data_IF_065386685514
#
_entry.id   IF_065386685514
#
_cell.length_a   1.000
_cell.length_b   1.000
_cell.length_c   1.000
_cell.angle_alpha   90.00
_cell.angle_beta   90.00
_cell.angle_gamma   90.00
#
_symmetry.space_group_name_H-M   'P 1'
#
loop_
_entity.id
_entity.type
_entity.pdbx_description
1 polymer ?
#
# COMPACT_ATOMS: atom_id res chain seq x y z
N UNK A 1 -17.15 22.18 -27.29
CA UNK A 1 -16.25 21.51 -27.46
C UNK A 1 -14.48 22.07 -27.31
N UNK A 2 -14.09 21.56 -26.30
CA UNK A 2 -13.05 21.74 -26.17
C UNK A 2 -11.69 20.85 -26.66
N UNK A 3 -10.65 21.82 -27.26
CA UNK A 3 -9.47 20.97 -27.58
C UNK A 3 -8.40 20.55 -26.93
N UNK A 4 -7.66 19.92 -26.34
CA UNK A 4 -6.35 20.09 -25.66
C UNK A 4 -5.48 19.08 -25.54
N UNK A 5 -4.70 19.47 -26.65
CA UNK A 5 -3.47 19.30 -27.36
C UNK A 5 -2.41 18.10 -26.60
N UNK A 6 -2.08 17.09 -26.37
CA UNK A 6 -2.11 15.93 -26.05
C UNK A 6 -0.16 15.63 -26.23
N UNK A 7 0.27 15.26 -27.27
CA UNK A 7 1.39 15.42 -27.75
C UNK A 7 1.33 15.78 -29.42
N UNK A 8 3.19 16.28 -29.58
CA UNK A 8 2.96 16.71 -31.38
C UNK A 8 1.54 15.86 -32.23
N UNK A 9 1.45 14.76 -32.02
CA UNK A 9 0.70 14.01 -33.03
C UNK A 9 -0.93 13.61 -32.36
N UNK A 10 -0.77 13.93 -30.97
CA UNK A 10 -2.07 13.59 -30.48
C UNK A 10 -3.27 14.52 -30.06
N UNK A 11 -4.20 14.67 -30.29
CA UNK A 11 -4.96 15.64 -29.37
C UNK A 11 -6.15 14.78 -28.91
N UNK A 12 -6.86 14.97 -27.25
CA UNK A 12 -7.97 15.02 -27.11
C UNK A 12 -9.15 16.07 -27.41
N UNK A 13 -10.39 15.54 -27.56
CA UNK A 13 -11.34 15.87 -27.87
C UNK A 13 -12.94 16.25 -27.02
N UNK A 14 -12.29 17.04 -25.75
CA UNK A 14 -13.79 17.30 -24.92
C UNK A 14 -15.20 17.49 -25.65
N UNK A 15 -15.96 16.13 -25.62
CA UNK A 15 -17.27 16.79 -26.45
C UNK A 15 -18.44 16.58 -25.18
N UNK A 16 -19.34 17.70 -24.99
CA UNK A 16 -19.97 17.32 -24.36
C UNK A 16 -21.18 16.26 -24.43
N UNK A 17 -22.14 15.51 -23.01
CA UNK A 17 -22.58 14.28 -23.07
C UNK A 17 -23.68 14.39 -24.53
N UNK A 18 -24.11 15.82 -24.20
CA UNK A 18 -25.85 16.19 -25.44
C UNK A 18 -24.92 16.35 -26.41
N UNK A 19 -24.05 16.49 -26.72
CA UNK A 19 -23.66 16.91 -28.38
C UNK A 19 -23.24 15.08 -29.03
N UNK A 20 -22.89 14.41 -27.98
CA UNK A 20 -22.59 13.01 -28.30
C UNK A 20 -23.75 12.26 -28.57
N UNK A 21 -25.10 12.54 -27.56
CA UNK A 21 -26.40 12.43 -27.57
C UNK A 21 -26.94 12.15 -28.91
N UNK A 22 -26.70 13.17 -29.58
CA UNK A 22 -27.29 14.07 -30.42
C UNK A 22 -26.89 13.41 -31.75
N UNK A 23 -25.36 12.55 -31.69
CA UNK A 23 -24.90 12.09 -32.88
C UNK A 23 -25.40 10.60 -33.01
N UNK A 24 -25.69 9.98 -31.88
CA UNK A 24 -26.80 8.78 -31.90
C UNK A 24 -25.79 8.02 -30.63
N UNK A 25 -24.85 8.57 -29.87
CA UNK A 25 -23.88 7.82 -29.23
C UNK A 25 -24.63 8.14 -27.81
N UNK A 26 -25.44 6.95 -27.38
CA UNK A 26 -25.58 6.53 -25.96
C UNK A 26 -24.57 6.42 -24.83
N UNK A 27 -24.16 7.70 -24.18
CA UNK A 27 -23.20 7.11 -23.03
C UNK A 27 -23.99 7.50 -21.68
N UNK A 28 -23.80 6.95 -20.84
CA UNK A 28 -24.62 6.91 -19.65
C UNK A 28 -23.52 7.77 -18.92
N UNK A 29 -22.48 7.96 -19.50
CA UNK A 29 -21.54 9.17 -18.14
C UNK A 29 -20.86 10.08 -19.38
N UNK A 30 -20.12 11.37 -18.94
CA UNK A 30 -19.19 11.80 -19.45
C UNK A 30 -18.14 11.24 -20.34
N UNK A 31 -17.75 11.26 -21.62
CA UNK A 31 -16.78 10.65 -21.57
C UNK A 31 -16.14 11.63 -23.05
N UNK A 32 -14.75 11.09 -22.94
CA UNK A 32 -13.09 11.99 -23.79
C UNK A 32 -13.30 11.30 -24.85
N UNK A 33 -13.21 11.79 -26.26
CA UNK A 33 -12.93 11.45 -27.24
C UNK A 33 -11.70 11.75 -27.89
N UNK A 34 -11.23 10.66 -28.19
CA UNK A 34 -9.35 11.21 -28.39
C UNK A 34 -9.44 10.62 -29.65
N UNK A 35 -8.77 11.19 -30.45
CA UNK A 35 -8.07 11.47 -31.99
C UNK A 35 -7.13 10.33 -31.80
N UNK A 36 -6.77 9.02 -32.36
CA UNK A 36 -5.48 8.44 -32.42
C UNK A 36 -5.24 8.71 -33.66
N UNK A 37 -3.90 8.14 -34.32
CA UNK A 37 -3.63 7.77 -35.37
C UNK A 37 -4.71 6.99 -36.75
N UNK A 38 -4.30 7.63 -37.94
CA UNK A 38 -5.22 7.02 -38.95
C UNK A 38 -6.82 7.81 -38.87
N UNK A 39 -6.61 8.66 -37.96
CA UNK A 39 -8.25 8.76 -37.97
C UNK A 39 -9.11 8.09 -37.15
N UNK A 40 -8.56 7.39 -36.44
CA UNK A 40 -9.58 6.59 -35.35
C UNK A 40 -10.33 7.18 -34.05
N UNK A 41 -11.09 7.26 -33.71
CA UNK A 41 -11.47 8.17 -32.11
C UNK A 41 -11.54 6.60 -31.31
N UNK A 42 -11.06 7.11 -30.05
CA UNK A 42 -11.20 6.07 -28.99
C UNK A 42 -11.93 7.63 -27.83
N UNK A 43 -13.83 6.79 -27.80
CA UNK A 43 -14.33 6.87 -26.58
C UNK A 43 -13.80 6.91 -25.64
N UNK A 44 -13.33 7.43 -24.19
CA UNK A 44 -13.19 6.90 -22.97
C UNK A 44 -14.00 7.32 -21.87
N UNK A 45 -14.33 6.97 -20.90
CA UNK A 45 -15.52 7.26 -19.75
C UNK A 45 -14.23 8.23 -18.77
N UNK A 46 -14.92 9.60 -18.43
CA UNK A 46 -14.34 10.52 -18.10
C UNK A 46 -13.92 9.67 -16.31
N UNK A 47 -14.21 8.62 -15.45
CA UNK A 47 -14.15 7.52 -14.42
C UNK A 47 -12.72 7.25 -14.51
N UNK A 48 -12.78 6.97 -15.87
CA UNK A 48 -11.36 5.50 -16.22
C UNK A 48 -10.12 6.34 -17.17
N UNK A 49 -10.41 7.76 -17.73
CA UNK A 49 -9.87 8.26 -18.22
C UNK A 49 -8.25 8.25 -17.26
N UNK A 50 -7.82 9.01 -15.77
CA UNK A 50 -7.06 9.26 -14.97
C UNK A 50 -5.92 8.23 -15.26
N UNK A 51 -6.42 6.66 -15.14
CA UNK A 51 -6.17 5.38 -15.29
C UNK A 51 -5.54 5.38 -16.34
N UNK A 52 -6.39 5.35 -17.56
CA UNK A 52 -5.93 5.40 -18.83
C UNK A 52 -4.65 6.31 -19.14
N UNK A 53 -4.65 7.30 -18.73
CA UNK A 53 -3.63 8.20 -18.89
C UNK A 53 -2.44 7.89 -18.44
N UNK A 54 -2.61 7.67 -17.10
CA UNK A 54 -1.06 6.87 -16.31
C UNK A 54 -1.03 6.12 -16.96
N UNK A 55 -1.65 4.92 -17.24
CA UNK A 55 -0.82 3.48 -18.18
C UNK A 55 -0.20 3.70 -18.98
N UNK A 56 -0.81 4.78 -19.85
CA UNK A 56 -0.59 5.23 -21.50
C UNK A 56 1.15 5.70 -21.28
N UNK A 57 1.15 6.90 -20.20
CA UNK A 57 2.07 7.27 -20.33
C UNK A 57 3.41 6.53 -19.13
N UNK A 58 2.42 6.02 -18.35
CA UNK A 58 3.82 4.69 -18.03
C UNK A 58 4.61 3.98 -19.31
N UNK A 59 3.59 2.94 -20.17
CA UNK A 59 3.59 1.82 -21.05
C UNK A 59 5.28 3.38 -22.35
N UNK A 60 4.64 4.11 -22.45
CA UNK A 60 5.42 5.11 -23.44
C UNK A 60 6.68 5.80 -22.61
N UNK A 61 6.86 5.76 -21.17
CA UNK A 61 8.12 5.89 -20.37
C UNK A 61 9.13 4.43 -20.44
N UNK A 62 8.58 3.80 -20.95
CA UNK A 62 8.98 2.14 -20.43
C UNK A 62 8.69 1.53 -18.71
N UNK A 63 7.90 2.31 -18.20
CA UNK A 63 7.61 1.74 -16.98
C UNK A 63 6.59 0.84 -16.91
N UNK A 64 6.77 -0.34 -15.78
CA UNK A 64 6.58 -1.69 -15.57
C UNK A 64 5.08 -1.00 -15.04
N UNK A 65 3.49 -1.92 -16.02
CA UNK A 65 2.52 -1.91 -15.98
C UNK A 65 2.00 -1.97 -13.99
N UNK A 66 1.92 -1.03 -13.34
CA UNK A 66 1.14 -1.23 -11.80
C UNK A 66 -0.24 -1.68 -12.79
N UNK A 67 -0.02 -3.05 -11.91
CA UNK A 67 -1.55 -3.68 -12.28
C UNK A 67 -2.41 -2.77 -11.48
N UNK A 68 -3.17 -2.52 -11.48
CA UNK A 68 -4.81 -2.18 -11.03
C UNK A 68 -5.35 -3.67 -10.33
N UNK A 69 -4.78 -4.19 -9.59
CA UNK A 69 -5.13 -5.91 -9.34
C UNK A 69 -6.31 -5.63 -8.31
N UNK A 70 -7.41 -5.66 -8.52
CA UNK A 70 -8.33 -6.18 -7.53
C UNK A 70 -7.79 -7.73 -6.64
N UNK A 71 -7.10 -7.49 -5.66
CA UNK A 71 -6.78 -8.82 -5.19
C UNK A 71 -8.30 -9.41 -4.44
N UNK A 72 -8.00 -10.52 -4.96
CA UNK A 72 -9.30 -11.36 -3.83
C UNK A 72 -8.42 -11.89 -2.49
N UNK A 73 -9.48 -11.93 -1.62
CA UNK A 73 -9.33 -12.62 0.11
C UNK A 73 -8.29 -13.37 -0.34
N UNK A 74 -8.79 -14.58 -1.21
CA UNK A 74 -7.62 -16.01 -0.87
C UNK A 74 -6.22 -14.77 -1.38
N UNK A 75 -6.13 -14.67 -2.43
CA UNK A 75 -5.19 -13.99 -2.94
C UNK A 75 -4.03 -13.10 -2.17
N UNK A 76 -4.64 -11.95 -0.86
CA UNK A 76 -4.45 -11.89 -0.02
C UNK A 76 -3.96 -12.45 1.31
N UNK A 77 -4.69 -13.43 1.50
CA UNK A 77 -4.45 -14.03 2.61
C UNK A 77 -2.76 -15.24 2.08
N UNK A 78 -2.67 -15.33 0.64
CA UNK A 78 -1.50 -15.89 -0.05
C UNK A 78 -0.11 -15.32 0.24
N UNK A 79 -0.46 -13.68 -0.20
CA UNK A 79 0.69 -12.83 -0.33
C UNK A 79 0.99 -12.81 1.38
N UNK A 80 -0.10 -12.86 2.27
CA UNK A 80 0.59 -12.44 3.65
C UNK A 80 1.36 -13.56 4.06
N UNK A 81 1.08 -15.32 4.10
CA UNK A 81 1.78 -16.50 4.23
C UNK A 81 3.03 -15.64 3.68
N UNK A 82 3.24 -15.47 2.24
CA UNK A 82 4.11 -15.54 1.90
C UNK A 82 5.38 -14.45 2.33
N UNK A 83 4.99 -13.31 2.76
CA UNK A 83 5.40 -12.32 3.17
C UNK A 83 6.12 -12.69 4.81
N UNK A 84 4.94 -13.37 5.47
CA UNK A 84 5.68 -13.86 6.59
C UNK A 84 6.74 -14.38 6.97
N UNK A 85 7.29 -15.19 6.02
CA UNK A 85 8.58 -16.25 5.70
C UNK A 85 9.37 -15.10 5.22
N UNK A 86 10.86 -15.39 5.55
CA UNK A 86 11.98 -14.65 5.68
C UNK A 86 12.49 -14.75 4.07
N UNK A 87 12.52 -13.34 3.44
CA UNK A 87 12.83 -13.27 2.05
C UNK A 87 14.14 -14.51 1.75
N UNK A 88 15.03 -14.87 2.32
CA UNK A 88 16.04 -15.66 1.97
C UNK A 88 15.70 -17.11 2.19
N UNK A 89 14.46 -17.36 2.54
CA UNK A 89 13.70 -18.81 2.74
C UNK A 89 12.36 -18.90 1.62
N UNK A 90 12.29 -17.59 0.69
CA UNK A 90 11.60 -17.59 0.04
C UNK A 90 11.46 -17.93 -1.24
N UNK A 91 12.50 -19.50 -1.33
CA UNK A 91 12.98 -19.87 -2.63
C UNK A 91 11.88 -20.99 -3.54
N UNK A 92 11.50 -21.17 -4.47
CA UNK A 92 10.17 -21.60 -5.11
C UNK A 92 10.11 -23.06 -4.28
N UNK A 93 11.20 -24.24 -4.11
CA UNK A 93 11.33 -25.35 -3.25
C UNK A 93 10.30 -25.36 -2.12
N UNK A 94 10.82 -24.20 -1.49
CA UNK A 94 10.22 -24.33 0.23
C UNK A 94 8.91 -23.56 0.12
N UNK A 95 8.53 -22.60 -1.33
CA UNK A 95 7.39 -22.36 -0.52
C UNK A 95 6.21 -23.25 -1.27
N UNK A 96 6.56 -23.62 -2.36
CA UNK A 96 5.67 -24.41 -2.95
C UNK A 96 5.81 -25.85 -2.38
N UNK A 97 6.41 -26.23 -0.78
CA UNK A 97 6.12 -27.34 -0.01
C UNK A 97 5.18 -26.75 1.43
N UNK A 98 4.68 -25.32 1.35
CA UNK A 98 3.98 -25.09 2.00
C UNK A 98 2.77 -24.23 1.84
N UNK A 99 2.56 -24.63 0.54
CA UNK A 99 1.41 -24.27 -0.22
C UNK A 99 0.37 -25.35 -0.92
N UNK A 100 -0.89 -25.25 -0.52
CA UNK A 100 -1.93 -26.34 -0.78
C UNK A 100 -2.05 -26.40 -2.50
N UNK A 101 -2.83 -27.35 -3.08
CA UNK A 101 -2.57 -27.28 -4.53
C UNK A 101 -3.43 -25.78 -5.05
N UNK A 102 -4.25 -25.54 -4.31
CA UNK A 102 -5.62 -24.36 -4.61
C UNK A 102 -4.40 -22.69 -4.82
N UNK A 103 -3.70 -23.00 -3.23
CA UNK A 103 -2.73 -22.27 -3.74
C UNK A 103 -1.33 -21.55 -4.50
N UNK A 104 -0.99 -22.93 -5.03
CA UNK A 104 -0.32 -23.08 -6.25
C UNK A 104 -0.55 -22.18 -7.02
N UNK A 105 -2.27 -22.71 -7.39
CA UNK A 105 -2.80 -21.48 -8.90
C UNK A 105 -2.88 -20.44 -8.59
N UNK A 106 -2.86 -20.13 -7.18
CA UNK A 106 -3.14 -18.87 -7.17
C UNK A 106 -1.77 -18.03 -7.13
N UNK A 107 -0.41 -18.97 -6.63
CA UNK A 107 0.62 -18.76 -7.24
C UNK A 107 0.98 -18.03 -8.11
N UNK A 108 0.98 -19.23 -9.63
CA UNK A 108 0.49 -18.97 -10.87
C UNK A 108 0.02 -17.64 -11.17
N UNK A 109 -1.07 -17.49 -10.93
CA UNK A 109 -1.59 -16.07 -11.53
C UNK A 109 -1.18 -15.04 -10.74
N UNK A 110 -1.17 -14.73 -9.90
CA UNK A 110 0.03 -13.66 -9.30
C UNK A 110 1.08 -13.56 -9.90
N UNK A 111 1.72 -14.42 -9.91
CA UNK A 111 3.11 -14.70 -10.80
C UNK A 111 3.31 -13.69 -12.23
N UNK A 112 1.88 -14.22 -12.93
CA UNK A 112 1.21 -13.83 -14.13
C UNK A 112 0.99 -12.45 -14.22
N UNK A 113 -0.04 -12.11 -13.22
CA UNK A 113 -0.68 -10.91 -13.09
C UNK A 113 0.73 -9.87 -12.51
N UNK A 114 1.86 -9.95 -12.76
CA UNK A 114 3.37 -9.64 -12.06
C UNK A 114 2.95 -8.91 -10.73
N UNK A 115 2.07 -9.17 -10.13
CA UNK A 115 2.28 -9.23 -8.57
C UNK A 115 3.18 -9.43 -7.64
N UNK A 116 3.53 -10.88 -8.08
CA UNK A 116 5.06 -11.31 -7.77
C UNK A 116 6.23 -11.47 -8.54
N UNK A 117 7.88 -12.05 -8.49
CA UNK A 117 8.04 -12.08 -9.26
C UNK A 117 9.35 -13.31 -8.87
N UNK A 118 10.19 -14.04 -9.73
CA UNK A 118 11.01 -14.60 -9.27
C UNK A 118 12.27 -13.50 -9.18
N UNK A 119 12.81 -13.32 -8.54
CA UNK A 119 14.29 -12.82 -8.24
C UNK A 119 15.60 -13.59 -8.50
N UNK A 120 16.25 -13.37 -9.37
CA UNK A 120 17.55 -14.12 -10.07
C UNK A 120 18.80 -13.35 -9.51
N UNK A 121 18.94 -12.40 -8.44
CA UNK A 121 20.38 -11.61 -8.78
C UNK A 121 21.45 -11.91 -7.49
N UNK A 122 22.62 -11.79 -8.00
CA UNK A 122 23.63 -12.29 -6.71
C UNK A 122 23.78 -13.46 -6.33
N UNK A 123 23.46 -13.61 -4.96
CA UNK A 123 23.58 -15.04 -3.87
C UNK A 123 22.43 -15.91 -4.79
N UNK A 124 21.21 -15.60 -5.00
CA UNK A 124 20.20 -16.25 -5.83
C UNK A 124 20.00 -16.60 -7.29
N UNK A 125 21.19 -16.08 -7.98
CA UNK A 125 21.05 -16.69 -9.54
C UNK A 125 20.61 -18.29 -9.52
N UNK A 126 21.10 -19.11 -8.94
CA UNK A 126 20.88 -20.60 -9.23
C UNK A 126 19.05 -20.98 -9.01
N UNK A 127 18.72 -20.50 -7.64
CA UNK A 127 17.63 -20.98 -7.10
C UNK A 127 16.48 -20.32 -7.23
N UNK A 128 16.86 -18.58 -7.28
CA UNK A 128 15.68 -17.59 -7.23
C UNK A 128 15.22 -17.45 -6.26
N UNK A 129 13.89 -16.05 -5.65
CA UNK A 129 13.73 -16.18 -4.43
C UNK A 129 11.91 -15.36 -5.43
N UNK A 130 11.03 -15.40 -4.62
CA UNK A 130 9.93 -15.00 -4.71
C UNK A 130 10.01 -13.53 -3.76
N UNK A 131 9.78 -12.70 -4.90
CA UNK A 131 9.72 -11.34 -4.62
C UNK A 131 8.57 -10.62 -5.23
N UNK A 132 7.66 -9.30 -4.05
CA UNK A 132 6.86 -8.61 -4.01
C UNK A 132 7.48 -7.01 -4.98
N UNK A 133 7.35 -6.78 -6.23
CA UNK A 133 8.03 -5.31 -6.76
C UNK A 133 7.49 -4.64 -5.64
N UNK A 134 8.35 -3.37 -5.54
CA UNK A 134 8.46 -2.08 -4.66
C UNK A 134 6.79 -1.71 -4.75
N UNK A 135 6.61 -1.32 -5.66
CA UNK A 135 5.34 -0.73 -6.33
C UNK A 135 4.12 -1.28 -5.90
N UNK A 136 3.95 -2.70 -6.16
CA UNK A 136 3.01 -3.34 -5.64
C UNK A 136 2.73 -3.66 -4.52
N UNK A 137 4.19 -4.11 -3.71
CA UNK A 137 4.25 -4.09 -2.26
C UNK A 137 3.21 -3.08 -1.31
N UNK A 138 3.28 -1.49 -1.93
CA UNK A 138 2.59 -0.46 -0.98
C UNK A 138 1.17 -0.81 -1.15
N UNK A 139 0.37 -0.98 -2.44
CA UNK A 139 -1.05 -1.34 -2.59
C UNK A 139 -1.02 -2.65 -1.88
N UNK A 140 -0.81 -4.05 -2.06
CA UNK A 140 -0.77 -5.09 -0.76
C UNK A 140 -0.78 -4.75 0.22
N UNK A 141 0.32 -3.87 1.00
CA UNK A 141 0.51 -3.69 2.51
C UNK A 141 -0.70 -3.25 2.85
N UNK A 142 -1.54 -2.18 2.19
CA UNK A 142 -2.49 -1.73 2.60
C UNK A 142 -3.78 -2.16 2.53
N UNK A 143 -3.52 -2.81 1.44
CA UNK A 143 -5.18 -3.99 1.58
C UNK A 143 -5.26 -5.02 2.52
N UNK A 144 -3.76 -5.36 2.66
CA UNK A 144 -3.84 -6.07 4.40
C UNK A 144 -3.99 -5.31 5.34
N UNK A 145 -3.55 -4.25 5.62
CA UNK A 145 -4.05 -3.21 7.12
C UNK A 145 -5.44 -3.22 6.76
N UNK A 146 -6.02 -2.85 5.50
CA UNK A 146 -7.57 -2.57 5.98
C UNK A 146 -8.56 -3.69 6.24
N UNK A 147 -7.67 -5.26 5.58
CA UNK A 147 -8.75 -6.41 6.02
C UNK A 147 -8.45 -6.20 7.29
N UNK A 148 -7.58 -6.24 7.94
CA UNK A 148 -7.36 -6.37 9.44
C UNK A 148 -8.18 -5.63 10.56
N UNK A 149 -8.10 -4.54 10.12
CA UNK A 149 -8.60 -3.07 10.39
C UNK A 149 -10.28 -3.72 10.51
N UNK A 150 -10.89 -4.21 9.35
CA UNK A 150 -12.15 -4.45 9.03
C UNK A 150 -12.83 -5.66 10.06
N UNK A 151 -11.69 -6.66 10.14
CA UNK A 151 -12.21 -8.00 10.87
C UNK A 151 -12.27 -7.87 12.17
N UNK A 152 -10.98 -6.54 13.15
CA UNK A 152 -11.30 -6.27 14.33
C UNK A 152 -12.51 -5.23 14.61
N UNK A 153 -13.01 -4.71 13.77
CA UNK A 153 -14.25 -3.81 14.07
C UNK A 153 -15.44 -5.15 13.99
N UNK A 154 -15.08 -6.07 13.05
CA UNK A 154 -16.44 -7.06 13.51
C UNK A 154 -16.27 -7.96 14.49
N UNK A 155 -15.50 -8.61 15.27
CA UNK A 155 -15.79 -9.31 16.51
C UNK A 155 -16.00 -8.53 17.35
N UNK A 156 -16.47 -7.34 17.76
CA UNK A 156 -17.14 -6.29 19.08
C UNK A 156 -18.66 -7.24 19.22
N UNK A 157 -19.38 -7.60 18.22
CA UNK A 157 -20.73 -8.54 18.25
C UNK A 157 -21.41 -9.73 18.26
N UNK A 158 -20.76 -10.27 19.85
CA UNK A 158 -20.85 -11.68 20.32
C UNK A 158 -20.18 -12.11 21.29
N UNK A 159 -20.87 -11.82 22.17
CA UNK A 159 -21.37 -12.50 23.85
C UNK A 159 -20.03 -12.85 24.57
N UNK A 160 -20.24 -12.21 25.88
CA UNK A 160 -18.91 -12.19 26.75
C UNK A 160 -18.97 -13.45 27.60
N UNK A 161 -18.45 -14.45 27.14
CA UNK A 161 -17.90 -15.61 28.44
C UNK A 161 -16.73 -15.29 29.11
N UNK A 162 -16.71 -15.13 30.46
CA UNK A 162 -15.68 -15.25 31.25
C UNK A 162 -14.69 -16.32 31.46
N UNK A 163 -13.62 -15.83 30.49
CA UNK A 163 -12.27 -16.22 30.75
C UNK A 163 -11.28 -15.66 31.37
N UNK A 164 -10.77 -16.31 32.83
CA UNK A 164 -9.97 -15.49 33.52
C UNK A 164 -8.71 -16.27 32.77
N UNK A 165 -8.03 -15.09 32.79
CA UNK A 165 -6.56 -15.41 32.07
C UNK A 165 -5.54 -14.89 32.97
N UNK A 166 -4.82 -14.61 33.61
CA UNK A 166 -3.84 -14.35 34.37
C UNK A 166 -2.76 -13.23 33.26
N UNK A 167 -3.02 -12.21 33.98
CA UNK A 167 -1.66 -11.04 33.61
C UNK A 167 -0.64 -11.39 34.09
N UNK A 168 0.78 -11.16 32.92
CA UNK A 168 2.11 -11.23 33.41
C UNK A 168 2.25 -10.15 34.20
N UNK A 169 3.56 -10.62 35.51
CA UNK A 169 3.59 -9.43 36.65
C UNK A 169 4.05 -7.84 36.25
N UNK A 170 3.17 -7.13 36.65
CA UNK A 170 3.83 -5.63 36.31
C UNK A 170 4.98 -5.27 37.34
N UNK A 171 5.86 -4.83 37.25
CA UNK A 171 7.04 -4.72 37.71
C UNK A 171 6.59 -3.26 38.33
N UNK A 172 7.44 -2.27 39.25
CA UNK A 172 6.59 -1.18 39.97
C UNK A 172 6.96 -0.23 39.07
N UNK A 173 5.92 0.64 38.75
CA UNK A 173 6.47 2.21 37.68
C UNK A 173 6.82 2.69 38.94
N UNK A 174 8.00 3.32 38.65
CA UNK A 174 8.86 4.70 38.86
C UNK A 174 7.85 5.98 38.74
N UNK A 175 7.45 6.34 39.40
CA UNK A 175 7.22 8.04 39.56
C UNK A 175 7.95 8.53 37.90
N UNK A 176 7.45 8.62 37.33
CA UNK A 176 8.31 9.71 36.03
C UNK A 176 7.83 11.32 36.33
N UNK A 177 8.66 12.14 36.62
CA UNK A 177 8.59 13.53 36.68
C UNK A 177 8.00 14.37 35.64
N UNK A 178 6.89 14.35 35.09
CA UNK A 178 5.86 14.84 34.31
C UNK A 178 5.68 16.21 33.87
N UNK A 179 6.59 17.17 34.75
CA UNK A 179 7.37 18.30 34.47
C UNK A 179 8.52 18.13 33.55
N UNK A 180 9.48 17.03 33.19
CA UNK A 180 10.36 16.64 32.39
C UNK A 180 10.19 16.46 31.16
N UNK A 181 8.89 16.32 31.01
CA UNK A 181 8.79 15.56 29.92
C UNK A 181 7.75 16.32 28.92
N UNK A 182 7.31 17.34 29.60
CA UNK A 182 6.62 18.75 28.78
C UNK A 182 7.85 19.65 28.73
N UNK A 183 8.70 19.89 29.43
CA UNK A 183 9.89 20.57 28.74
C UNK A 183 10.29 19.89 28.08
N UNK A 184 10.90 18.83 27.44
CA UNK A 184 11.38 18.01 26.77
C UNK A 184 10.97 18.21 25.40
N UNK A 185 9.65 17.98 25.33
CA UNK A 185 8.41 17.83 24.32
C UNK A 185 8.52 19.66 23.38
N UNK A 186 8.33 20.56 24.36
CA UNK A 186 8.66 21.77 23.62
C UNK A 186 9.97 22.41 23.77
N UNK A 187 11.07 21.68 23.67
CA UNK A 187 12.17 21.68 23.43
C UNK A 187 12.14 21.06 21.81
N UNK A 188 11.93 20.32 21.91
CA UNK A 188 11.65 19.52 20.70
C UNK A 188 11.14 20.69 19.55
N UNK A 189 9.77 21.58 19.95
CA UNK A 189 9.43 21.77 19.20
C UNK A 189 9.94 23.22 18.45
N UNK A 190 10.58 23.55 19.26
CA UNK A 190 12.17 25.04 19.14
C UNK A 190 12.97 24.03 18.38
N UNK A 191 13.91 23.56 18.89
CA UNK A 191 14.98 22.61 18.40
C UNK A 191 14.70 21.96 17.51
N UNK A 192 14.04 21.35 17.25
CA UNK A 192 13.97 19.90 16.30
C UNK A 192 13.85 18.35 16.73
N UNK A 193 15.30 18.99 17.50
CA UNK A 193 15.74 17.66 18.60
C UNK A 193 15.78 17.53 20.44
N UNK A 194 16.22 16.60 20.84
CA UNK A 194 15.77 16.60 22.20
C UNK A 194 16.88 16.13 22.63
N UNK A 195 17.83 16.07 23.77
CA UNK A 195 18.93 15.35 24.26
C UNK A 195 18.61 14.51 25.86
N UNK A 196 18.50 13.55 25.71
CA UNK A 196 17.49 12.44 26.76
C UNK A 196 18.76 11.69 27.60
N UNK A 197 18.89 12.29 29.09
CA UNK A 197 20.12 11.27 29.83
C UNK A 197 19.75 10.48 30.22
N UNK A 198 18.07 10.42 30.31
CA UNK A 198 17.76 9.13 31.35
C UNK A 198 16.77 7.94 30.21
N UNK A 199 16.97 6.67 30.56
CA UNK A 199 16.44 5.69 29.44
C UNK A 199 14.44 5.85 30.12
N UNK A 200 14.80 6.32 31.33
CA UNK A 200 13.52 6.18 31.89
C UNK A 200 12.41 7.01 30.57
N UNK A 201 13.04 8.28 31.18
CA UNK A 201 12.37 9.45 30.76
C UNK A 201 12.33 9.27 29.05
N UNK A 202 13.90 8.31 28.36
CA UNK A 202 13.21 8.22 26.64
C UNK A 202 12.08 7.72 26.40
N UNK A 203 12.11 6.50 27.31
CA UNK A 203 10.59 5.56 27.11
C UNK A 203 9.28 6.22 27.51
N UNK A 204 9.15 6.97 28.65
CA UNK A 204 8.16 8.11 28.54
C UNK A 204 7.54 9.36 27.17
N UNK A 205 9.08 9.64 27.04
CA UNK A 205 8.54 10.37 25.84
C UNK A 205 8.31 9.73 24.31
N UNK A 206 8.99 8.45 24.40
CA UNK A 206 8.86 7.68 23.12
C UNK A 206 7.00 7.03 23.44
N UNK A 207 6.49 7.08 24.68
CA UNK A 207 5.27 6.45 24.32
C UNK A 207 4.42 7.67 24.24
N UNK A 208 4.27 9.02 24.77
CA UNK A 208 3.46 9.99 24.31
C UNK A 208 3.96 10.65 22.84
N UNK A 209 4.99 10.92 22.48
CA UNK A 209 5.14 10.42 20.51
C UNK A 209 4.47 9.59 19.84
N UNK A 210 4.64 8.62 20.09
CA UNK A 210 4.10 7.78 19.52
C UNK A 210 2.39 8.03 18.76
N UNK A 211 1.86 8.44 19.88
CA UNK A 211 0.36 8.66 19.66
C UNK A 211 0.42 10.09 18.73
N UNK A 212 1.44 11.17 18.94
CA UNK A 212 1.62 12.07 18.24
C UNK A 212 2.29 11.30 16.50
N UNK A 213 3.05 10.43 16.32
CA UNK A 213 2.98 9.68 14.86
C UNK A 213 1.89 9.29 14.56
N UNK A 214 1.19 8.33 15.14
CA UNK A 214 -0.19 7.82 15.16
C UNK A 214 -1.24 9.09 14.35
N UNK A 215 -1.30 10.66 14.45
CA UNK A 215 -1.85 11.29 14.04
C UNK A 215 -1.24 12.16 13.43
N UNK A 216 -0.03 11.44 12.48
CA UNK A 216 0.27 12.02 11.36
C UNK A 216 0.92 13.81 11.83
N UNK A 217 1.29 14.23 13.01
CA UNK A 217 1.65 15.61 13.18
C UNK A 217 3.28 15.61 13.52
N UNK A 218 3.37 14.12 13.22
CA UNK A 218 5.06 13.84 13.23
C UNK A 218 5.13 12.85 12.56
N UNK A 219 6.00 12.95 11.43
CA UNK A 219 6.48 11.85 10.19
C UNK A 219 7.06 10.42 10.93
N UNK A 220 8.28 10.97 12.17
CA UNK A 220 8.79 9.41 13.24
C UNK A 220 9.86 10.15 13.99
N UNK A 221 10.60 9.09 14.76
CA UNK A 221 11.53 9.24 15.50
C UNK A 221 12.44 8.59 15.20
N UNK A 222 13.83 9.49 15.24
CA UNK A 222 14.99 8.81 15.01
C UNK A 222 15.83 8.52 16.70
N UNK A 223 16.10 7.20 16.84
CA UNK A 223 17.22 7.72 18.52
C UNK A 223 18.38 7.40 17.97
N UNK A 224 19.45 8.27 18.15
CA UNK A 224 20.83 8.55 18.43
C UNK A 224 21.43 7.74 19.29
N UNK A 225 22.23 6.61 19.86
CA UNK A 225 22.96 5.81 21.04
C UNK A 225 24.68 7.06 20.38
N UNK A 226 24.81 7.51 21.63
CA UNK A 226 25.82 8.24 21.64
C UNK A 226 26.69 7.77 22.27
#
# INVERSE_FOLDING_TARGET
MKIVDYDKDTAAILVKKRQLENAGFVAEEDVYVITLEKGMLAIIKKSSFREHLKDKVRSSLGLPHLPSVELGGEELALLKKITSVKFDERIPENVLRMLSDREMEILKSLVDKGVLRVYKGGKYESKGVYSIPREAYKVVRELIEKQESAAVAGEMEESPEEVEEKAPPQEPAKETDYAQVVDAVKAREKDGFIVIANDDLARSISQTLQEKIKKGTIMGMKGFDG
#
